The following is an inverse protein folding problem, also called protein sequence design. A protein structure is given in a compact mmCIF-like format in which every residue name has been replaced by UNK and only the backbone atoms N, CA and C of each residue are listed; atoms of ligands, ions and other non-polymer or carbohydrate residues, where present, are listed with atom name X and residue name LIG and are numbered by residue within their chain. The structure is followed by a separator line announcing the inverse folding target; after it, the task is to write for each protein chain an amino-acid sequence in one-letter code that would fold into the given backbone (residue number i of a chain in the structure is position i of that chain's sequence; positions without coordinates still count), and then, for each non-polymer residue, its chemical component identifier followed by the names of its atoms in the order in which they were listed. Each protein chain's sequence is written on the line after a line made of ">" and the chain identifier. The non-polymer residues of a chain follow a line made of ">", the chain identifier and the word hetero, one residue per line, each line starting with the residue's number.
data_IF_586222538344
#
_entry.id   IF_586222538344
#
_cell.length_a   1.000
_cell.length_b   1.000
_cell.length_c   1.000
_cell.angle_alpha   90.00
_cell.angle_beta   90.00
_cell.angle_gamma   90.00
#
_symmetry.space_group_name_H-M   'P 1'
#
loop_
_entity.id
_entity.type
_entity.pdbx_description
1 polymer ?
#
# COMPACT_ATOMS: atom_id res chain seq x y z
N UNK A 1 23.66 -13.14 53.29
CA UNK A 1 22.56 -13.93 53.56
C UNK A 1 21.79 -12.62 53.32
N UNK A 2 21.26 -12.82 51.58
CA UNK A 2 20.14 -11.71 51.26
C UNK A 2 18.85 -12.19 50.86
N UNK A 3 18.04 -12.09 51.61
CA UNK A 3 16.70 -12.73 51.36
C UNK A 3 15.78 -12.01 49.94
N UNK A 4 15.42 -12.73 49.15
CA UNK A 4 14.67 -12.85 47.93
C UNK A 4 13.34 -11.96 48.13
N UNK A 5 13.13 -10.99 47.64
CA UNK A 5 12.19 -9.67 48.00
C UNK A 5 11.03 -10.32 47.13
N UNK A 6 9.94 -10.99 47.92
CA UNK A 6 8.85 -11.88 47.27
C UNK A 6 7.88 -10.74 46.58
N UNK A 7 8.11 -9.46 46.58
CA UNK A 7 7.66 -8.58 45.96
C UNK A 7 7.89 -8.58 44.48
N UNK A 8 8.82 -8.70 43.86
CA UNK A 8 9.19 -8.65 42.56
C UNK A 8 8.74 -9.88 41.79
N UNK A 9 8.61 -11.12 42.74
CA UNK A 9 7.90 -12.14 41.84
C UNK A 9 6.86 -12.07 41.74
N UNK A 10 5.68 -11.39 42.30
CA UNK A 10 4.66 -11.32 42.49
C UNK A 10 4.53 -10.41 41.62
N UNK A 11 4.77 -9.26 41.11
CA UNK A 11 4.79 -8.31 40.38
C UNK A 11 4.83 -8.82 38.28
N UNK A 12 6.04 -9.74 38.78
CA UNK A 12 6.20 -10.75 37.18
C UNK A 12 5.48 -11.26 37.00
N UNK A 13 4.55 -12.24 37.70
CA UNK A 13 3.85 -12.79 37.92
C UNK A 13 2.40 -12.48 37.20
N UNK A 14 1.90 -11.12 38.21
CA UNK A 14 1.32 -10.46 37.46
C UNK A 14 1.19 -9.63 36.39
N UNK A 15 2.77 -9.00 35.48
CA UNK A 15 2.74 -8.36 34.46
C UNK A 15 2.42 -9.61 33.51
N UNK A 16 2.72 -11.12 33.83
CA UNK A 16 2.84 -12.22 32.79
C UNK A 16 1.42 -12.39 32.50
N UNK A 17 0.58 -12.43 33.61
CA UNK A 17 -1.14 -12.65 33.60
C UNK A 17 -1.82 -11.50 32.46
N UNK A 18 -1.51 -10.19 32.72
CA UNK A 18 -1.87 -9.02 32.20
C UNK A 18 -1.69 -8.98 30.72
N UNK A 19 -0.31 -9.66 30.47
CA UNK A 19 0.14 -9.68 28.69
C UNK A 19 -0.21 -10.88 27.72
N UNK A 20 -0.64 -12.42 28.86
CA UNK A 20 -1.52 -13.46 28.46
C UNK A 20 -3.00 -13.20 27.73
N UNK A 21 -3.63 -12.41 28.78
CA UNK A 21 -5.46 -11.69 28.76
C UNK A 21 -5.38 -10.96 27.55
N UNK A 22 -4.28 -9.70 27.73
CA UNK A 22 -4.10 -8.70 26.53
C UNK A 22 -4.50 -9.37 25.04
N UNK A 23 -3.50 -10.66 25.15
CA UNK A 23 -2.82 -11.15 24.03
C UNK A 23 -4.40 -12.54 23.81
N UNK A 24 -4.78 -12.96 24.25
CA UNK A 24 -6.05 -13.93 24.52
C UNK A 24 -7.09 -12.94 23.28
N UNK A 25 -7.41 -11.52 24.60
CA UNK A 25 -8.51 -10.49 23.96
C UNK A 25 -8.02 -10.24 22.72
N UNK A 26 -6.91 -10.01 22.31
CA UNK A 26 -6.63 -10.08 20.57
C UNK A 26 -6.87 -10.84 20.23
N UNK A 27 -6.33 -12.10 20.23
CA UNK A 27 -6.72 -13.19 19.37
C UNK A 27 -8.27 -13.37 18.95
N UNK A 28 -9.06 -13.59 20.17
CA UNK A 28 -10.03 -13.52 20.20
C UNK A 28 -11.14 -12.91 19.89
N UNK A 29 -10.36 -11.48 19.64
CA UNK A 29 -11.75 -10.28 19.00
C UNK A 29 -10.29 -9.60 17.60
N UNK A 30 -9.41 -10.15 17.27
CA UNK A 30 -8.73 -9.56 16.25
C UNK A 30 -9.50 -10.94 15.24
N UNK A 31 -10.58 -10.72 14.61
CA UNK A 31 -11.05 -11.17 13.48
C UNK A 31 -10.19 -10.71 12.49
N UNK A 32 -9.40 -10.41 11.57
CA UNK A 32 -9.24 -10.18 10.36
C UNK A 32 -10.28 -9.58 9.50
N UNK A 33 -10.48 -8.22 9.51
CA UNK A 33 -11.49 -7.62 8.91
C UNK A 33 -11.06 -7.69 7.60
N UNK A 34 -11.87 -8.63 6.58
CA UNK A 34 -11.83 -8.38 5.13
C UNK A 34 -12.50 -7.21 5.05
N UNK A 35 -11.97 -5.91 4.57
CA UNK A 35 -12.22 -4.99 3.99
C UNK A 35 -13.29 -5.02 3.58
N UNK A 36 -14.01 -4.51 4.21
CA UNK A 36 -15.58 -4.43 4.02
C UNK A 36 -15.85 -3.26 3.12
N UNK A 37 -16.21 -3.47 1.63
CA UNK A 37 -16.50 -2.46 0.62
C UNK A 37 -17.96 -1.61 1.54
N UNK A 38 -17.52 -0.36 2.03
CA UNK A 38 -18.36 0.61 2.51
C UNK A 38 -19.18 0.67 1.47
N UNK A 39 -20.54 -0.04 1.80
CA UNK A 39 -21.49 0.16 0.94
C UNK A 39 -22.39 0.87 2.18
N UNK A 40 -22.84 2.09 1.48
CA UNK A 40 -23.78 2.57 2.37
C UNK A 40 -25.05 1.70 2.21
N UNK A 41 -25.64 1.20 3.05
CA UNK A 41 -26.97 0.63 2.74
C UNK A 41 -28.17 1.61 1.74
N UNK A 42 -28.00 1.24 0.18
CA UNK A 42 -29.17 1.89 -0.70
C UNK A 42 -30.54 1.98 -0.04
N UNK A 43 -31.29 2.91 -0.23
CA UNK A 43 -32.76 2.71 0.20
C UNK A 43 -33.27 2.00 -0.72
N UNK A 44 -34.27 0.91 -0.27
CA UNK A 44 -35.16 -0.22 -0.77
C UNK A 44 -35.33 0.84 -2.07
N UNK A 45 -34.88 1.10 -3.80
CA UNK A 45 -34.63 1.28 -4.66
C UNK A 45 -34.04 0.51 -5.79
N UNK A 46 -34.34 0.80 -6.87
CA UNK A 46 -34.18 -0.02 -8.45
C UNK A 46 -32.51 -0.19 -8.09
N UNK A 47 -32.13 -1.43 -8.48
CA UNK A 47 -30.50 -2.12 -8.62
C UNK A 47 -29.66 -1.23 -9.14
N UNK A 48 -28.78 -0.91 -8.67
CA UNK A 48 -27.98 0.31 -8.97
C UNK A 48 -27.14 0.00 -10.85
N UNK A 49 -27.57 1.35 -11.21
CA UNK A 49 -27.36 1.18 -12.78
C UNK A 49 -25.91 0.68 -13.52
N UNK A 50 -25.18 1.17 -12.12
CA UNK A 50 -23.21 1.12 -12.40
C UNK A 50 -22.76 0.94 -11.21
N UNK A 51 -21.91 0.28 -11.25
CA UNK A 51 -21.01 0.18 -9.80
C UNK A 51 -19.66 0.59 -9.64
N UNK A 52 -19.49 1.29 -8.70
CA UNK A 52 -18.40 2.77 -8.45
C UNK A 52 -17.00 1.59 -8.14
N UNK A 53 -15.99 1.89 -9.01
CA UNK A 53 -14.95 0.96 -8.22
C UNK A 53 -13.77 1.78 -8.17
N UNK A 54 -13.25 1.84 -6.93
CA UNK A 54 -12.35 2.60 -6.33
C UNK A 54 -11.07 1.81 -6.12
N UNK A 55 -9.60 2.44 -7.44
CA UNK A 55 -8.65 2.23 -6.97
C UNK A 55 -7.06 2.98 -6.14
N UNK A 56 -6.77 2.17 -5.26
CA UNK A 56 -6.02 2.88 -4.64
C UNK A 56 -4.51 2.55 -5.12
N UNK A 57 -4.37 1.87 -5.71
CA UNK A 57 -3.28 1.08 -6.28
C UNK A 57 -3.24 1.34 -7.65
N UNK A 58 -2.00 1.36 -8.27
CA UNK A 58 -1.89 0.81 -9.66
C UNK A 58 -1.18 -0.40 -9.70
N UNK A 59 -2.06 -1.22 -10.97
CA UNK A 59 -1.96 -2.66 -11.00
C UNK A 59 -3.28 -3.38 -11.48
N UNK A 60 -2.73 -4.58 -11.44
CA UNK A 60 -4.27 -6.05 -12.34
C UNK A 60 -4.73 -5.83 -11.20
N UNK A 61 -6.47 -4.68 -11.18
CA UNK A 61 -7.34 -4.70 -10.37
C UNK A 61 -8.34 -6.47 -10.96
N UNK A 62 -8.86 -7.11 -9.62
CA UNK A 62 -9.57 -8.31 -9.77
C UNK A 62 -11.21 -7.59 -9.03
N UNK A 63 -12.13 -8.41 -9.99
CA UNK A 63 -13.70 -8.18 -9.41
C UNK A 63 -14.29 -9.44 -10.03
N UNK A 64 -15.06 -10.20 -8.43
CA UNK A 64 -15.58 -11.40 -8.40
C UNK A 64 -16.94 -10.88 -9.18
N UNK A 65 -17.93 -11.96 -9.31
CA UNK A 65 -18.88 -12.07 -10.04
C UNK A 65 -19.99 -12.06 -8.91
N UNK A 66 -19.31 -12.42 -7.49
CA UNK A 66 -19.93 -12.40 -6.69
C UNK A 66 -20.11 -11.25 -5.78
N UNK A 67 -19.13 -10.63 -5.60
CA UNK A 67 -19.10 -8.71 -5.05
C UNK A 67 -19.88 -8.46 -6.18
N UNK A 68 -20.19 -8.12 -7.85
CA UNK A 68 -20.53 -7.36 -8.37
C UNK A 68 -22.42 -7.35 -8.07
N UNK A 69 -22.37 -8.94 -7.85
CA UNK A 69 -24.18 -9.37 -7.15
C UNK A 69 -24.21 -8.96 -5.85
N UNK A 70 -23.63 -8.88 -4.73
CA UNK A 70 -23.52 -8.68 -3.36
C UNK A 70 -23.86 -6.82 -3.09
N UNK A 71 -22.77 -6.43 -4.57
CA UNK A 71 -23.25 -4.97 -4.40
C UNK A 71 -24.32 -4.33 -5.45
N UNK A 72 -25.37 -5.38 -5.59
CA UNK A 72 -26.88 -5.12 -6.33
C UNK A 72 -26.62 -4.63 -7.62
N UNK A 73 -25.35 -4.76 -7.93
CA UNK A 73 -25.71 -5.17 -9.83
C UNK A 73 -26.02 -5.56 -10.39
N UNK A 74 -27.18 -6.07 -11.36
CA UNK A 74 -27.91 -7.13 -12.28
C UNK A 74 -27.63 -7.12 -13.46
N UNK A 75 -26.63 -7.81 -14.04
CA UNK A 75 -26.78 -8.00 -15.73
C UNK A 75 -27.05 -9.37 -16.24
N UNK A 76 -27.48 -9.47 -17.02
CA UNK A 76 -27.65 -10.48 -18.13
C UNK A 76 -26.50 -11.46 -18.28
N UNK A 77 -25.47 -11.33 -18.45
CA UNK A 77 -23.90 -11.48 -18.57
C UNK A 77 -22.68 -12.05 -17.88
N UNK A 78 -22.28 -12.46 -17.37
CA UNK A 78 -20.78 -11.89 -16.53
C UNK A 78 -19.42 -12.27 -17.89
N UNK A 79 -19.85 -11.57 -19.14
CA UNK A 79 -18.82 -11.44 -20.09
C UNK A 79 -18.62 -10.33 -20.42
N UNK A 80 -17.73 -9.89 -21.47
CA UNK A 80 -17.67 -9.04 -22.37
C UNK A 80 -18.89 -8.27 -23.58
N UNK A 81 -19.76 -9.07 -23.67
CA UNK A 81 -21.24 -8.86 -24.30
C UNK A 81 -21.80 -8.47 -23.06
N UNK A 82 -22.00 -8.29 -21.90
CA UNK A 82 -22.75 -7.54 -20.89
C UNK A 82 -22.59 -6.88 -20.10
N UNK A 83 -20.95 -6.63 -20.00
CA UNK A 83 -20.81 -5.84 -18.98
C UNK A 83 -19.87 -4.42 -19.98
N UNK A 84 -19.83 -3.23 -19.29
CA UNK A 84 -18.89 -2.05 -19.55
C UNK A 84 -18.20 -2.06 -18.60
N UNK A 85 -16.82 -1.86 -18.54
CA UNK A 85 -15.77 -0.75 -17.70
C UNK A 85 -15.49 0.71 -18.58
N UNK A 86 -15.74 1.51 -17.77
CA UNK A 86 -15.14 3.02 -18.16
C UNK A 86 -14.82 3.69 -16.93
N UNK A 87 -13.67 4.70 -17.59
CA UNK A 87 -12.95 5.22 -16.63
C UNK A 87 -13.10 6.99 -17.24
N UNK A 88 -13.45 7.58 -16.67
CA UNK A 88 -13.95 9.14 -17.37
C UNK A 88 -14.58 9.37 -18.48
N UNK A 89 -15.70 7.99 -18.90
CA UNK A 89 -16.38 8.09 -20.28
C UNK A 89 -15.29 7.23 -21.02
N UNK A 90 -14.44 6.44 -20.86
CA UNK A 90 -13.26 6.14 -22.06
C UNK A 90 -13.30 4.43 -21.62
N UNK A 91 -14.04 3.59 -22.44
CA UNK A 91 -13.74 2.20 -22.13
C UNK A 91 -12.59 1.40 -21.66
N UNK A 92 -12.50 0.40 -21.00
CA UNK A 92 -11.18 0.53 -20.29
C UNK A 92 -11.26 -1.41 -20.98
N UNK A 93 -10.84 -1.96 -21.58
CA UNK A 93 -10.36 -3.28 -21.83
C UNK A 93 -10.05 -4.41 -20.58
N UNK A 94 -11.04 -5.36 -20.33
CA UNK A 94 -11.28 -6.34 -19.32
C UNK A 94 -11.40 -7.73 -19.89
N UNK A 95 -10.47 -8.78 -19.22
CA UNK A 95 -10.16 -10.08 -19.39
C UNK A 95 -11.50 -10.35 -18.28
N UNK A 96 -12.50 -11.98 -18.60
CA UNK A 96 -12.86 -12.22 -17.65
C UNK A 96 -12.57 -14.05 -17.32
N UNK A 97 -12.37 -14.73 -16.40
CA UNK A 97 -12.01 -15.99 -16.17
C UNK A 97 -12.65 -16.78 -15.15
N UNK A 98 -12.49 -18.04 -15.47
CA UNK A 98 -13.60 -18.51 -14.61
C UNK A 98 -14.69 -18.78 -14.62
N UNK A 99 -15.91 -19.05 -14.07
CA UNK A 99 -17.11 -19.36 -14.48
C UNK A 99 -17.98 -19.81 -13.47
N UNK A 100 -19.32 -19.15 -13.73
CA UNK A 100 -19.99 -18.95 -12.27
C UNK A 100 -19.68 -17.89 -11.76
N UNK A 101 -19.70 -18.68 -9.96
CA UNK A 101 -19.76 -17.37 -8.82
C UNK A 101 -18.31 -16.95 -8.63
N UNK A 102 -17.46 -18.17 -9.32
CA UNK A 102 -15.97 -17.64 -9.49
C UNK A 102 -15.58 -17.02 -10.78
N UNK A 103 -16.03 -16.34 -11.22
CA UNK A 103 -15.54 -16.11 -12.62
C UNK A 103 -14.94 -14.38 -12.08
N UNK A 104 -14.25 -14.02 -12.39
CA UNK A 104 -13.05 -12.65 -12.19
C UNK A 104 -12.92 -11.97 -12.91
N UNK A 105 -13.28 -11.19 -13.00
CA UNK A 105 -12.87 -10.08 -14.07
C UNK A 105 -11.71 -9.03 -13.61
N UNK A 106 -10.54 -8.78 -14.82
CA UNK A 106 -9.17 -8.49 -14.54
C UNK A 106 -9.20 -7.08 -15.68
N UNK A 107 -8.39 -5.74 -15.10
CA UNK A 107 -8.53 -4.83 -15.66
C UNK A 107 -7.13 -4.21 -15.15
N UNK A 108 -6.21 -3.52 -15.77
CA UNK A 108 -5.38 -2.32 -15.41
C UNK A 108 -5.62 -1.22 -15.25
N UNK A 109 -5.72 -1.34 -13.92
CA UNK A 109 -6.13 -0.03 -12.81
C UNK A 109 -5.24 0.73 -12.92
N UNK A 110 -5.43 2.22 -12.89
CA UNK A 110 -4.14 3.58 -12.39
C UNK A 110 -4.54 4.35 -11.58
N UNK A 111 -4.06 4.14 -9.85
CA UNK A 111 -4.08 4.58 -9.26
C UNK A 111 -3.90 6.24 -9.40
N UNK A 112 -4.78 7.42 -8.89
CA UNK A 112 -4.36 8.73 -8.55
C UNK A 112 -3.90 8.68 -7.04
N UNK A 113 -2.14 8.78 -6.95
CA UNK A 113 -1.66 8.99 -5.34
C UNK A 113 -1.52 10.34 -4.85
N UNK A 114 -2.04 11.35 -5.62
CA UNK A 114 -2.40 12.49 -4.54
C UNK A 114 -2.90 13.27 -3.52
N UNK A 115 -2.75 13.37 -2.86
CA UNK A 115 -3.47 14.01 -1.62
C UNK A 115 -4.54 14.75 -1.58
N UNK A 116 -4.64 15.58 -3.13
CA UNK A 116 -5.83 16.96 -3.10
C UNK A 116 -6.33 16.25 -4.19
N UNK A 117 -6.25 15.09 -5.19
CA UNK A 117 -7.55 14.47 -6.26
C UNK A 117 -8.31 13.60 -5.01
N UNK A 118 -9.81 13.10 -5.76
CA UNK A 118 -10.16 12.04 -5.64
C UNK A 118 -9.37 10.80 -5.95
N UNK A 119 -9.65 9.27 -5.28
CA UNK A 119 -8.74 7.84 -5.81
C UNK A 119 -9.62 7.95 -7.46
N UNK A 120 -9.10 7.41 -7.90
CA UNK A 120 -8.92 7.02 -9.37
C UNK A 120 -10.50 6.06 -9.25
N UNK A 121 -11.81 6.34 -10.32
CA UNK A 121 -13.03 5.61 -10.08
C UNK A 121 -13.06 4.93 -11.77
N UNK A 122 -13.63 3.83 -11.51
CA UNK A 122 -13.85 3.04 -12.68
C UNK A 122 -15.28 2.60 -12.48
N UNK A 123 -16.02 2.67 -13.87
CA UNK A 123 -17.55 2.44 -13.66
C UNK A 123 -17.86 0.83 -14.46
N UNK A 124 -18.28 0.18 -13.75
CA UNK A 124 -18.90 -1.44 -13.99
C UNK A 124 -20.19 -1.12 -14.44
N UNK A 125 -21.20 -1.05 -15.73
CA UNK A 125 -22.32 -1.24 -15.44
C UNK A 125 -22.95 -2.18 -16.68
N UNK A 126 -24.07 -2.86 -16.80
CA UNK A 126 -24.53 -3.63 -17.88
C UNK A 126 -24.31 -2.92 -19.20
N UNK A 127 -23.76 -3.58 -20.63
CA UNK A 127 -22.95 -3.02 -21.79
C UNK A 127 -22.91 -3.56 -22.61
N UNK A 128 -21.85 -3.39 -23.02
CA UNK A 128 -20.72 -4.24 -24.38
C UNK A 128 -19.40 -3.45 -23.82
N UNK A 129 -18.73 -4.03 -23.46
CA UNK A 129 -17.23 -4.06 -23.08
C UNK A 129 -16.09 -4.26 -24.04
N UNK A 130 -14.79 -3.73 -23.53
CA UNK A 130 -14.29 -4.51 -24.71
C UNK A 130 -13.26 -5.66 -23.94
N UNK A 131 -12.22 -6.57 -24.86
CA UNK A 131 -12.05 -7.66 -24.17
C UNK A 131 -10.37 -7.54 -24.95
N UNK A 132 -10.05 -7.45 -23.12
CA UNK A 132 -8.15 -7.27 -23.23
C UNK A 132 -7.97 -8.48 -23.72
N UNK A 133 -7.09 -8.70 -24.77
CA UNK A 133 -6.67 -9.77 -25.87
C UNK A 133 -5.64 -10.50 -24.88
N UNK A 134 -5.63 -11.46 -24.52
CA UNK A 134 -4.57 -12.22 -23.88
C UNK A 134 -3.74 -12.42 -25.09
N UNK A 135 -2.77 -11.23 -24.91
CA UNK A 135 -1.74 -12.20 -25.76
C UNK A 135 -0.98 -13.54 -25.50
N UNK A 136 -0.89 -13.88 -26.52
CA UNK A 136 -1.02 -15.88 -25.74
C UNK A 136 -0.36 -15.71 -24.89
N UNK A 137 -0.61 -16.80 -24.14
CA UNK A 137 0.58 -17.45 -23.24
C UNK A 137 1.13 -18.21 -23.89
N UNK A 138 2.75 -18.12 -23.97
CA UNK A 138 3.82 -18.94 -24.83
C UNK A 138 3.66 -19.95 -23.48
N UNK A 139 3.20 -21.39 -24.18
CA UNK A 139 3.45 -22.44 -23.32
C UNK A 139 3.97 -22.17 -22.04
N UNK A 140 3.87 -22.63 -20.93
CA UNK A 140 4.14 -22.94 -19.56
C UNK A 140 5.87 -23.57 -19.71
N UNK A 141 6.82 -22.49 -20.34
CA UNK A 141 8.51 -22.74 -20.48
C UNK A 141 8.95 -22.75 -19.15
N UNK A 142 9.07 -24.01 -18.46
CA UNK A 142 9.79 -24.01 -17.15
C UNK A 142 10.02 -23.03 -16.32
N UNK A 143 9.32 -23.10 -15.23
CA UNK A 143 8.79 -22.25 -14.08
C UNK A 143 10.24 -21.18 -14.31
N UNK A 144 9.86 -20.19 -15.15
CA UNK A 144 10.27 -19.09 -14.50
C UNK A 144 9.82 -18.31 -14.11
N UNK A 145 10.30 -18.43 -12.12
CA UNK A 145 10.13 -17.99 -11.24
C UNK A 145 9.47 -16.51 -11.66
N UNK A 146 9.16 -15.57 -12.27
CA UNK A 146 9.71 -14.05 -12.72
C UNK A 146 9.74 -13.44 -11.65
N UNK A 147 10.77 -13.20 -11.26
CA UNK A 147 11.23 -12.26 -9.91
C UNK A 147 10.37 -11.08 -10.57
N UNK A 148 10.30 -10.18 -9.80
CA UNK A 148 9.67 -8.96 -10.45
C UNK A 148 10.45 -8.08 -9.18
N UNK A 149 10.04 -6.48 -9.15
CA UNK A 149 10.40 -5.69 -8.04
C UNK A 149 8.82 -5.80 -7.51
N UNK A 150 9.07 -5.30 -6.17
CA UNK A 150 8.06 -5.25 -5.58
C UNK A 150 7.86 -3.59 -4.70
N UNK A 151 7.23 -2.95 -4.96
CA UNK A 151 8.00 -1.11 -4.35
C UNK A 151 6.66 -1.20 -3.28
N UNK A 152 7.65 -0.43 -2.04
CA UNK A 152 6.92 -0.43 -0.46
C UNK A 152 7.27 1.22 -0.39
N UNK A 153 6.40 1.69 0.06
CA UNK A 153 6.53 2.86 0.64
C UNK A 153 6.24 2.75 2.37
N UNK A 154 7.40 3.45 2.89
CA UNK A 154 7.15 3.61 4.80
C UNK A 154 7.22 5.21 4.67
N UNK A 155 5.90 5.93 4.96
CA UNK A 155 5.95 7.25 5.05
C UNK A 155 4.84 7.50 6.15
N UNK A 156 4.71 8.53 6.34
CA UNK A 156 3.53 9.08 7.41
C UNK A 156 2.96 10.32 6.76
N UNK A 157 2.15 10.87 6.43
CA UNK A 157 1.43 12.21 6.20
C UNK A 157 1.31 12.90 7.46
N UNK A 158 2.09 13.00 8.61
CA UNK A 158 1.52 14.00 10.00
C UNK A 158 1.93 15.28 9.52
N UNK A 159 2.64 15.80 9.15
CA UNK A 159 2.82 17.28 9.33
C UNK A 159 2.81 18.36 7.89
N UNK A 160 2.19 18.92 7.91
CA UNK A 160 2.14 20.11 7.11
C UNK A 160 2.80 21.47 7.03
N UNK A 161 3.99 21.77 5.97
CA UNK A 161 4.39 22.55 5.26
C UNK A 161 4.30 23.00 4.73
N UNK A 162 3.65 24.20 4.03
CA UNK A 162 3.54 25.42 3.42
C UNK A 162 5.42 25.58 2.58
N UNK A 163 6.01 25.79 3.22
CA UNK A 163 7.07 26.06 2.64
C UNK A 163 7.88 25.25 2.36
N UNK A 164 7.71 23.57 2.35
CA UNK A 164 8.39 22.05 1.53
C UNK A 164 8.59 22.79 -0.07
N UNK A 165 9.29 22.83 -0.42
CA UNK A 165 9.80 22.97 -1.83
C UNK A 165 9.59 21.66 -2.41
N UNK A 166 9.19 20.82 -3.33
CA UNK A 166 9.18 20.26 -4.06
C UNK A 166 7.76 19.29 -4.36
N UNK A 167 7.35 17.67 -4.10
CA UNK A 167 6.47 17.35 -4.76
C UNK A 167 4.88 17.09 -3.63
N UNK A 168 5.79 17.14 -2.57
CA UNK A 168 4.90 16.99 -1.31
C UNK A 168 4.95 18.31 -0.14
N UNK A 169 3.69 18.60 0.16
CA UNK A 169 3.71 19.25 1.56
C UNK A 169 3.59 18.57 2.40
N UNK A 170 2.83 17.53 2.51
CA UNK A 170 2.76 16.90 3.91
C UNK A 170 4.34 16.10 3.66
N UNK A 171 4.70 15.88 4.78
CA UNK A 171 6.03 15.55 5.34
C UNK A 171 5.23 14.32 6.70
N UNK A 172 6.34 13.10 6.62
CA UNK A 172 6.36 12.33 7.73
C UNK A 172 6.72 13.22 9.36
N UNK A 173 8.29 12.29 9.40
CA UNK A 173 9.03 11.96 10.96
C UNK A 173 9.35 13.60 10.40
N UNK A 174 9.55 14.31 11.86
CA UNK A 174 10.67 14.99 11.84
C UNK A 174 12.03 14.86 13.04
N UNK A 175 13.24 15.70 12.07
CA UNK A 175 14.66 14.85 12.82
C UNK A 175 15.38 16.18 12.84
N UNK A 176 15.75 15.52 14.22
CA UNK A 176 16.71 16.98 14.57
C UNK A 176 17.96 16.94 14.69
N UNK A 177 18.81 17.13 13.94
CA UNK A 177 20.61 17.21 14.26
C UNK A 177 21.19 17.74 15.50
N UNK A 178 22.12 16.94 16.20
CA UNK A 178 22.31 15.46 16.29
C UNK A 178 20.85 14.69 16.38
N UNK A 179 20.94 13.81 15.41
CA UNK A 179 19.63 12.78 16.06
C UNK A 179 19.65 11.39 15.29
N UNK A 180 19.35 10.47 15.52
CA UNK A 180 18.90 9.50 15.10
C UNK A 180 17.54 9.06 14.80
N UNK A 181 16.86 9.02 14.24
CA UNK A 181 15.22 8.07 13.61
C UNK A 181 15.49 6.08 13.14
N UNK A 182 14.88 5.67 13.70
CA UNK A 182 14.67 4.38 13.22
C UNK A 182 13.13 4.20 12.25
N UNK A 183 13.72 3.74 11.27
CA UNK A 183 12.02 3.07 10.57
C UNK A 183 12.16 1.79 10.33
N UNK A 184 11.02 0.98 10.86
CA UNK A 184 10.93 -0.26 10.76
C UNK A 184 10.51 -0.67 9.36
N UNK A 185 11.08 -1.35 8.50
CA UNK A 185 10.80 -1.74 7.37
C UNK A 185 9.75 -3.12 6.97
N UNK A 186 8.66 -2.74 7.67
CA UNK A 186 7.55 -4.19 8.11
C UNK A 186 7.45 -4.88 6.43
N UNK A 187 7.00 -5.78 6.48
CA UNK A 187 6.55 -6.95 5.49
C UNK A 187 7.20 -6.66 4.15
N UNK A 188 8.89 -6.77 4.47
CA UNK A 188 10.17 -7.32 3.86
C UNK A 188 10.36 -8.73 3.27
N UNK A 189 9.86 -9.16 2.32
CA UNK A 189 10.32 -10.79 2.42
C UNK A 189 11.44 -10.72 0.78
N UNK A 190 12.28 -10.74 1.62
CA UNK A 190 13.98 -10.97 0.71
C UNK A 190 13.92 -11.82 -0.14
N UNK A 191 13.49 -12.13 -0.99
CA UNK A 191 13.79 -13.66 -2.12
C UNK A 191 15.15 -13.68 -2.69
N UNK A 192 16.31 -12.73 -2.22
CA UNK A 192 16.99 -13.35 -2.95
C UNK A 192 17.69 -11.93 -3.90
N UNK A 193 17.37 -11.08 -4.43
CA UNK A 193 17.01 -9.97 -5.55
C UNK A 193 18.07 -9.02 -4.84
N UNK A 194 18.41 -8.15 -6.12
CA UNK A 194 19.14 -6.82 -5.15
C UNK A 194 17.22 -5.79 -5.07
N UNK A 195 17.79 -4.93 -4.50
CA UNK A 195 16.83 -3.67 -3.94
C UNK A 195 17.44 -2.33 -3.94
N UNK A 196 16.10 -1.36 -3.95
CA UNK A 196 16.57 -0.17 -4.20
C UNK A 196 15.88 0.49 -2.99
N UNK A 197 16.62 1.20 -1.94
CA UNK A 197 16.26 1.79 -1.03
C UNK A 197 16.42 3.64 -1.27
N UNK A 198 14.89 4.02 -1.06
CA UNK A 198 14.63 5.48 -1.77
C UNK A 198 14.32 6.19 -0.29
N UNK A 199 15.23 7.48 0.02
CA UNK A 199 14.93 8.25 1.01
C UNK A 199 14.55 9.21 0.50
N UNK A 200 13.66 10.30 1.06
CA UNK A 200 13.05 11.48 0.29
C UNK A 200 13.24 12.23 2.07
N UNK A 201 13.88 13.32 1.40
CA UNK A 201 13.98 14.22 3.36
C UNK A 201 14.15 15.93 2.78
N UNK A 202 13.62 16.85 3.27
CA UNK A 202 13.42 18.39 3.06
C UNK A 202 13.69 18.74 4.23
N UNK A 203 14.88 19.86 3.91
CA UNK A 203 15.90 20.66 5.21
C UNK A 203 15.08 22.33 5.60
N UNK A 204 14.87 22.14 6.72
CA UNK A 204 14.08 23.31 6.97
C UNK A 204 14.84 24.69 7.10
N UNK A 205 16.66 24.52 7.28
CA UNK A 205 17.34 25.52 7.69
C UNK A 205 18.36 25.93 6.44
N UNK A 206 19.15 26.99 6.72
CA UNK A 206 20.29 26.86 6.01
C UNK A 206 21.13 27.53 7.27
N UNK A 207 22.54 27.47 7.92
CA UNK A 207 23.51 27.92 8.89
C UNK A 207 24.99 27.17 8.04
N UNK A 208 25.69 28.40 8.19
CA UNK A 208 27.21 27.65 8.51
C UNK A 208 27.65 26.74 9.46
N UNK A 209 28.45 25.92 9.40
CA UNK A 209 29.65 25.88 8.16
C UNK A 209 28.48 24.54 7.04
N UNK A 210 29.83 25.29 5.94
CA UNK A 210 28.82 24.59 4.48
C UNK A 210 29.61 23.48 4.54
N UNK A 211 29.09 21.72 3.90
CA UNK A 211 27.71 22.04 4.20
C UNK A 211 26.91 21.74 5.27
N UNK A 212 26.23 22.13 5.45
CA UNK A 212 25.45 22.16 7.14
C UNK A 212 24.32 21.04 7.46
N UNK A 213 24.23 20.12 5.89
CA UNK A 213 23.22 19.25 6.29
C UNK A 213 24.44 18.08 6.39
N UNK A 214 24.14 16.90 7.37
CA UNK A 214 24.81 15.43 6.83
C UNK A 214 23.34 14.57 7.27
N UNK A 215 23.30 13.56 6.32
CA UNK A 215 23.17 12.19 6.53
C UNK A 215 23.37 11.05 6.29
N UNK A 216 23.55 10.47 7.49
CA UNK A 216 23.89 8.82 7.18
C UNK A 216 22.57 7.71 6.86
N UNK A 217 22.45 7.13 6.10
CA UNK A 217 21.75 5.96 6.27
C UNK A 217 22.01 4.56 6.33
N UNK A 218 21.74 4.11 7.37
CA UNK A 218 21.91 2.43 7.49
C UNK A 218 20.41 1.78 7.30
N UNK A 219 21.16 0.59 6.77
CA UNK A 219 20.38 -0.72 6.94
C UNK A 219 20.22 -1.69 7.59
N UNK A 220 19.81 -2.00 8.65
CA UNK A 220 20.18 -3.56 9.63
C UNK A 220 21.81 -2.80 10.31
N UNK A 221 22.31 -1.70 11.07
CA UNK A 221 23.50 -1.07 10.85
C UNK A 221 24.45 -0.91 10.04
N UNK A 222 24.24 -1.48 8.89
CA UNK A 222 25.38 -1.15 7.71
C UNK A 222 24.86 0.11 6.80
N UNK A 223 26.18 1.34 6.83
CA UNK A 223 25.91 2.17 5.98
C UNK A 223 25.48 1.95 4.61
N UNK A 224 24.34 2.68 4.33
CA UNK A 224 24.21 2.25 2.50
C UNK A 224 24.15 3.50 1.82
N UNK A 225 24.08 4.58 2.42
CA UNK A 225 24.17 5.96 1.74
C UNK A 225 24.98 6.80 3.09
N UNK A 226 25.91 8.26 2.32
CA UNK A 226 26.47 8.94 3.57
C UNK A 226 25.90 10.22 2.09
N UNK A 227 25.16 11.44 3.16
CA UNK A 227 25.28 12.87 1.86
C UNK A 227 25.22 13.91 2.85
N UNK A 228 25.78 14.42 2.41
CA UNK A 228 25.94 16.39 2.49
C UNK A 228 25.16 16.99 1.33
N UNK A 229 24.47 18.11 1.98
CA UNK A 229 24.14 18.98 1.06
C UNK A 229 23.84 20.37 1.51
N UNK A 230 23.61 21.41 0.89
CA UNK A 230 23.58 23.17 1.39
C UNK A 230 21.74 23.75 1.15
N UNK A 231 22.00 24.22 2.27
CA UNK A 231 20.08 24.91 2.12
C UNK A 231 19.01 24.65 2.29
N UNK A 232 18.45 25.11 2.32
CA UNK A 232 16.44 24.80 2.37
C UNK A 232 16.35 24.02 0.56
N UNK A 233 15.84 22.61 1.19
CA UNK A 233 16.00 21.83 -0.17
C UNK A 233 15.09 20.59 0.05
N UNK A 234 14.74 19.94 -0.85
CA UNK A 234 14.19 18.26 -0.52
C UNK A 234 15.79 17.55 -1.31
N UNK A 235 15.82 16.67 -1.24
CA UNK A 235 16.86 15.91 -1.55
C UNK A 235 16.36 14.19 -1.96
N UNK A 236 16.80 13.23 -3.10
CA UNK A 236 16.24 11.94 -2.99
C UNK A 236 17.51 11.60 -3.19
N UNK A 237 17.69 10.39 -2.14
CA UNK A 237 18.81 9.62 -2.19
C UNK A 237 18.22 8.22 -2.66
N UNK A 238 19.56 7.67 -3.39
CA UNK A 238 18.91 6.18 -3.58
C UNK A 238 20.39 5.54 -3.99
N UNK A 239 20.07 4.32 -2.08
CA UNK A 239 21.16 3.35 -2.12
C UNK A 239 20.79 1.65 -2.60
N UNK A 240 21.90 1.47 -3.28
CA UNK A 240 21.36 0.31 -3.82
C UNK A 240 21.64 -1.02 -2.99
N UNK A 241 20.81 -1.71 -2.42
CA UNK A 241 20.79 -3.04 -1.78
C UNK A 241 21.18 -4.17 -2.25
N UNK A 242 22.51 -4.87 -2.13
CA UNK A 242 23.06 -5.58 -2.87
C UNK A 242 21.94 -6.91 -2.44
N UNK A 243 21.28 -7.89 -3.12
CA UNK A 243 20.88 -9.38 -3.03
C UNK A 243 22.22 -10.14 -1.61
N UNK A 244 20.94 -10.36 -0.72
CA UNK A 244 21.26 -11.09 0.43
C UNK A 244 21.60 -12.47 0.30
#
# INVERSE_FOLDING_TARGET
>A
MHKPRPAILISLGLLTILFLAAGLYVFFHGRSQSQAISSQPLPLGTAPGALRLTIDETGIAAVTQQEVRDAGLVFESFAPAGLSLTRDGQPIPFAIQGEGRDATLYFYAQAITSTTEAPAVYWLAPGVGINMDAGGSDTASAANTATSYEDRRWETNTTFLAQASGHDLWLGQLIFAPSQQEIPLDDVTATGGPGILTVRVWANNQAPPNPDHHLEILLNGAPVADQYWEGITEQTIEAKVPAG
#
